data_IF_701961295416
#
_entry.id   IF_701961295416
#
_cell.length_a   1.000
_cell.length_b   1.000
_cell.length_c   1.000
_cell.angle_alpha   90.00
_cell.angle_beta   90.00
_cell.angle_gamma   90.00
#
_symmetry.space_group_name_H-M   'P 1'
#
loop_
_entity.id
_entity.type
_entity.pdbx_description
1 polymer ?
#
# COMPACT_ATOMS: atom_id res chain seq x y z
N UNK A 1 93.26 20.59 16.76
CA UNK A 1 92.02 20.15 17.69
C UNK A 1 90.38 20.59 17.12
N UNK A 2 90.55 21.81 16.46
CA UNK A 2 88.98 22.55 15.90
C UNK A 2 88.60 21.77 15.46
N UNK A 3 89.34 20.59 14.26
CA UNK A 3 88.36 20.07 13.01
C UNK A 3 88.04 18.87 13.71
N UNK A 4 88.44 18.27 14.94
CA UNK A 4 88.00 17.43 15.45
C UNK A 4 86.72 17.45 15.93
N UNK A 5 86.66 18.66 17.07
CA UNK A 5 85.38 19.11 17.69
C UNK A 5 84.43 18.98 16.70
N UNK A 6 84.69 19.84 15.50
CA UNK A 6 83.65 19.85 14.38
C UNK A 6 82.73 19.02 13.67
N UNK A 7 84.10 17.87 13.40
CA UNK A 7 83.16 15.82 12.91
C UNK A 7 82.38 15.96 14.35
N UNK A 8 83.01 15.65 15.56
CA UNK A 8 81.94 15.09 16.82
C UNK A 8 80.63 16.11 16.93
N UNK A 9 80.37 17.27 16.59
CA UNK A 9 79.24 18.33 16.62
C UNK A 9 78.52 17.78 15.45
N UNK A 10 79.15 17.61 14.23
CA UNK A 10 78.29 17.26 12.84
C UNK A 10 77.64 15.97 13.35
N UNK A 11 78.03 15.00 14.16
CA UNK A 11 78.00 13.34 14.22
C UNK A 11 76.78 13.60 15.30
N UNK A 12 76.93 14.23 16.36
CA UNK A 12 75.90 14.79 17.18
C UNK A 12 74.49 14.66 16.73
N UNK A 13 74.63 15.84 15.92
CA UNK A 13 73.56 16.50 15.37
C UNK A 13 72.99 15.73 14.27
N UNK A 14 73.93 14.86 13.08
CA UNK A 14 73.44 13.88 12.39
C UNK A 14 72.40 12.84 13.18
N UNK A 15 72.99 12.07 14.30
CA UNK A 15 71.90 10.98 15.43
C UNK A 15 71.06 11.48 16.06
N UNK A 16 70.92 12.81 16.40
CA UNK A 16 69.72 13.46 16.99
C UNK A 16 69.06 13.41 15.96
N UNK A 17 69.03 13.93 14.42
CA UNK A 17 68.33 13.69 13.39
C UNK A 17 67.86 12.33 12.90
N UNK A 18 68.49 11.71 12.83
CA UNK A 18 68.51 10.19 12.59
C UNK A 18 66.93 9.32 13.85
N UNK A 19 67.77 10.00 15.02
CA UNK A 19 66.63 9.65 15.80
C UNK A 19 65.14 9.85 15.87
N UNK A 20 65.44 11.44 15.70
CA UNK A 20 63.96 12.21 15.34
C UNK A 20 63.04 12.02 14.28
N UNK A 21 64.22 11.49 12.78
CA UNK A 21 63.45 10.79 12.31
C UNK A 21 62.67 9.35 12.24
N UNK A 22 63.24 9.01 13.31
CA UNK A 22 62.86 7.19 13.24
C UNK A 22 61.54 7.21 14.47
N UNK A 23 60.92 7.89 14.85
CA UNK A 23 60.40 8.19 16.07
C UNK A 23 59.03 8.89 15.41
N UNK A 24 57.41 8.20 15.28
CA UNK A 24 56.38 9.06 14.58
C UNK A 24 55.39 8.47 16.07
N UNK A 25 54.27 9.14 16.08
CA UNK A 25 52.97 9.31 17.13
C UNK A 25 51.88 8.53 15.86
N UNK A 26 51.22 7.52 16.50
CA UNK A 26 49.87 7.34 16.34
C UNK A 26 48.90 7.74 17.39
N UNK A 27 47.75 8.82 16.34
CA UNK A 27 46.59 9.10 17.28
C UNK A 27 45.48 8.50 17.43
N UNK A 28 44.93 8.52 18.42
CA UNK A 28 43.78 7.25 18.63
C UNK A 28 42.50 7.42 17.73
N UNK A 29 42.40 8.35 16.79
CA UNK A 29 41.73 8.47 15.27
C UNK A 29 41.96 8.16 14.42
N UNK A 30 43.24 7.60 13.90
CA UNK A 30 44.35 7.19 13.50
C UNK A 30 44.77 6.12 12.95
N UNK A 31 44.64 5.02 12.25
CA UNK A 31 45.09 3.96 11.63
C UNK A 31 46.73 3.99 10.78
N UNK A 32 47.37 3.22 11.09
CA UNK A 32 48.74 3.42 10.41
C UNK A 32 48.87 1.78 10.04
N UNK A 33 49.82 1.80 8.80
CA UNK A 33 50.34 0.84 8.14
C UNK A 33 51.97 1.37 7.87
N UNK A 34 52.66 0.00 8.41
CA UNK A 34 53.91 0.10 8.19
C UNK A 34 54.73 -0.50 6.81
N UNK A 35 55.24 -0.20 5.91
CA UNK A 35 55.71 -0.85 4.65
C UNK A 35 57.26 -0.76 4.79
N UNK A 36 57.75 -1.44 3.59
CA UNK A 36 59.12 -1.78 2.91
C UNK A 36 58.91 -2.00 1.68
N UNK A 37 59.05 -1.10 0.87
CA UNK A 37 59.19 -0.95 -1.10
C UNK A 37 57.70 -1.69 -1.24
N UNK A 38 56.34 -0.87 -0.42
CA UNK A 38 55.31 -1.15 -0.77
C UNK A 38 54.54 -2.53 0.07
N UNK A 39 55.48 -3.59 0.54
CA UNK A 39 55.32 -4.75 1.28
C UNK A 39 54.74 -4.22 2.99
N UNK A 40 53.81 -4.65 3.24
CA UNK A 40 53.11 -4.49 4.57
C UNK A 40 53.88 -5.04 5.30
N UNK A 41 54.49 -4.65 6.37
CA UNK A 41 55.45 -5.21 7.54
C UNK A 41 54.52 -5.48 8.97
N UNK A 42 53.71 -4.36 9.40
CA UNK A 42 52.99 -3.95 10.13
C UNK A 42 51.83 -3.18 9.87
N UNK A 43 50.53 -3.81 10.40
CA UNK A 43 49.18 -3.10 9.89
C UNK A 43 48.51 -3.20 11.23
N UNK A 44 47.55 -1.82 11.51
CA UNK A 44 46.74 -1.95 12.98
C UNK A 44 47.94 -1.69 14.30
N UNK A 45 48.31 -0.75 13.79
CA UNK A 45 49.51 -0.42 14.90
C UNK A 45 48.94 0.68 15.64
N UNK A 46 48.84 0.16 16.83
CA UNK A 46 47.87 1.19 18.21
C UNK A 46 48.24 2.80 18.57
N UNK A 47 47.26 3.31 18.96
CA UNK A 47 47.78 4.86 19.49
C UNK A 47 49.18 4.74 20.44
N UNK A 48 49.63 5.68 19.94
CA UNK A 48 51.11 5.82 20.65
C UNK A 48 52.69 6.23 20.11
N UNK A 49 53.23 5.93 20.85
CA UNK A 49 55.22 6.34 20.13
C UNK A 49 55.34 4.81 19.47
N UNK A 50 55.86 5.11 17.94
CA UNK A 50 56.15 3.90 17.44
C UNK A 50 58.03 4.46 17.07
N UNK A 51 58.74 3.52 16.35
CA UNK A 51 59.67 3.32 15.62
C UNK A 51 59.98 2.82 14.78
N UNK A 52 60.46 3.72 13.37
CA UNK A 52 60.55 3.47 12.15
C UNK A 52 61.64 3.35 11.50
N UNK A 53 62.39 2.80 10.48
CA UNK A 53 63.62 3.04 10.51
C UNK A 53 63.73 4.21 9.37
N UNK A 54 64.63 5.33 9.41
CA UNK A 54 64.33 6.35 8.31
C UNK A 54 64.77 5.63 7.10
N UNK A 55 64.15 5.65 5.72
CA UNK A 55 64.54 5.42 4.38
C UNK A 55 64.47 4.09 4.15
N UNK A 56 63.79 3.41 5.04
CA UNK A 56 63.73 1.66 4.76
C UNK A 56 61.89 1.84 4.91
N UNK A 57 61.67 2.12 5.96
CA UNK A 57 60.43 1.87 6.51
C UNK A 57 59.15 3.59 6.17
N UNK A 58 58.43 3.04 5.25
CA UNK A 58 57.26 4.21 4.46
C UNK A 58 56.37 3.57 5.59
N UNK A 59 55.90 4.87 5.96
CA UNK A 59 54.32 4.87 7.33
C UNK A 59 53.05 6.05 6.55
N UNK A 60 52.11 5.15 6.24
CA UNK A 60 51.03 5.72 5.72
C UNK A 60 50.11 5.69 6.59
N UNK A 61 48.71 7.13 6.78
CA UNK A 61 48.57 6.75 7.69
C UNK A 61 47.01 7.17 7.49
N UNK A 62 45.92 6.81 8.12
CA UNK A 62 44.40 6.74 7.14
C UNK A 62 43.53 6.87 8.56
N UNK A 63 42.53 7.68 8.42
CA UNK A 63 41.71 8.07 9.21
C UNK A 63 40.73 7.05 9.73
N UNK A 64 40.16 6.46 10.80
CA UNK A 64 39.51 6.07 11.58
C UNK A 64 38.11 5.97 11.92
N UNK A 65 37.76 7.36 11.68
CA UNK A 65 36.58 7.77 11.30
C UNK A 65 36.20 7.81 10.47
N UNK A 66 34.18 7.74 10.83
CA UNK A 66 33.59 7.65 9.32
C UNK A 66 33.59 8.62 8.38
N UNK A 67 33.91 7.85 7.35
CA UNK A 67 34.12 8.98 5.78
C UNK A 67 32.74 9.22 5.32
N UNK A 68 32.14 10.06 4.78
CA UNK A 68 30.86 10.42 4.15
C UNK A 68 31.24 10.75 2.83
N UNK A 69 31.13 9.87 1.89
CA UNK A 69 31.07 10.32 0.25
C UNK A 69 29.45 10.54 -0.38
N UNK A 70 29.39 11.62 -1.33
CA UNK A 70 28.41 12.26 -2.00
C UNK A 70 28.32 11.89 -3.59
N UNK A 71 27.44 11.07 -3.60
CA UNK A 71 27.42 10.67 -5.01
C UNK A 71 26.17 11.66 -5.77
N UNK A 72 26.24 12.28 -6.68
CA UNK A 72 25.37 13.57 -7.48
C UNK A 72 24.92 12.79 -8.80
N UNK A 73 23.98 13.43 -9.09
CA UNK A 73 22.95 12.88 -10.48
C UNK A 73 23.62 11.56 -11.12
N UNK A 74 23.50 10.82 -10.31
CA UNK A 74 24.04 8.86 -11.29
C UNK A 74 21.95 9.00 -11.69
N UNK A 75 22.45 8.26 -12.71
CA UNK A 75 21.30 8.00 -14.03
C UNK A 75 20.83 6.90 -13.91
N UNK A 76 19.78 6.55 -13.60
CA UNK A 76 18.87 5.12 -13.43
C UNK A 76 18.06 5.26 -14.40
N UNK A 77 17.60 3.36 -14.31
CA UNK A 77 16.51 3.20 -15.58
C UNK A 77 15.16 2.40 -14.61
N UNK A 78 14.20 2.62 -14.31
CA UNK A 78 12.97 2.02 -14.17
C UNK A 78 12.61 1.14 -14.80
N UNK A 79 12.43 0.05 -14.56
CA UNK A 79 11.05 -1.03 -15.08
C UNK A 79 10.93 -0.64 -16.41
N UNK A 80 9.80 0.60 -16.23
CA UNK A 80 9.11 1.46 -17.36
C UNK A 80 9.94 1.74 -18.42
N UNK A 81 11.58 2.03 -18.43
CA UNK A 81 12.44 2.66 -18.94
C UNK A 81 12.63 4.18 -18.80
N UNK A 82 11.91 4.80 -17.91
CA UNK A 82 11.91 6.20 -17.27
C UNK A 82 13.34 6.41 -16.84
N UNK A 83 13.87 7.18 -17.80
CA UNK A 83 15.22 7.96 -16.29
C UNK A 83 14.98 8.72 -15.24
N UNK A 84 15.82 8.38 -14.31
CA UNK A 84 16.12 8.68 -13.21
C UNK A 84 16.83 9.55 -12.75
N UNK A 85 17.32 10.64 -12.02
CA UNK A 85 18.02 11.29 -11.58
C UNK A 85 18.17 10.86 -10.01
N UNK A 86 19.49 10.21 -9.20
CA UNK A 86 18.93 9.93 -7.83
C UNK A 86 20.52 10.21 -7.29
N UNK A 87 20.60 11.18 -6.34
CA UNK A 87 21.51 11.68 -5.38
C UNK A 87 21.75 10.72 -4.40
N UNK A 88 22.50 10.03 -3.84
CA UNK A 88 22.73 8.93 -2.78
C UNK A 88 23.88 9.65 -1.65
N UNK A 89 24.12 9.21 -0.72
CA UNK A 89 25.61 8.97 0.20
C UNK A 89 25.76 7.67 0.61
N UNK A 90 27.14 7.30 1.07
CA UNK A 90 27.60 6.43 1.56
C UNK A 90 28.35 6.81 2.63
N UNK A 91 27.85 6.22 3.73
CA UNK A 91 29.18 5.92 4.76
C UNK A 91 29.93 4.65 5.28
N UNK A 92 30.83 4.78 5.63
CA UNK A 92 31.89 4.14 5.34
C UNK A 92 32.98 4.46 6.47
N UNK A 93 33.41 3.15 6.75
CA UNK A 93 34.82 3.48 7.38
C UNK A 93 35.84 2.51 7.43
N UNK A 94 37.15 2.10 7.67
CA UNK A 94 38.12 1.01 7.55
C UNK A 94 37.89 0.26 8.67
N UNK A 95 37.95 -1.07 8.61
CA UNK A 95 37.45 -1.97 9.15
C UNK A 95 38.53 -3.08 9.28
N UNK A 96 39.36 -3.75 8.05
CA UNK A 96 40.80 -4.45 8.06
C UNK A 96 41.50 -3.05 7.05
N UNK A 97 42.64 -2.44 7.82
CA UNK A 97 43.32 -1.71 7.38
C UNK A 97 44.25 -2.87 6.50
N UNK A 98 44.44 -3.73 6.56
CA UNK A 98 45.47 -4.73 5.21
C UNK A 98 45.02 -4.69 4.11
N UNK A 99 43.48 -5.45 4.28
CA UNK A 99 42.72 -5.27 3.06
C UNK A 99 42.61 -4.21 2.31
N UNK A 100 42.26 -3.14 3.22
CA UNK A 100 42.06 -1.96 2.60
C UNK A 100 43.00 -1.56 1.78
N UNK A 101 44.36 -1.24 2.14
CA UNK A 101 45.87 -1.29 1.87
C UNK A 101 45.52 -2.13 0.60
N UNK A 102 45.88 -3.14 0.57
CA UNK A 102 46.39 -4.32 -0.68
C UNK A 102 45.42 -4.53 -1.69
N UNK A 103 43.93 -3.76 -1.59
CA UNK A 103 42.88 -3.84 -2.33
C UNK A 103 42.66 -2.21 -3.12
N UNK A 104 43.26 -1.20 -2.32
CA UNK A 104 42.63 -0.11 -2.71
C UNK A 104 44.14 1.05 -2.65
N UNK A 105 45.65 0.14 -2.50
CA UNK A 105 47.24 0.90 -2.39
C UNK A 105 46.83 1.73 -1.52
N UNK A 106 45.76 2.30 -0.47
CA UNK A 106 45.95 2.91 0.60
C UNK A 106 45.15 4.63 0.17
N UNK A 107 44.27 4.30 -1.54
CA UNK A 107 43.74 5.19 -1.70
C UNK A 107 42.18 5.34 -1.41
N UNK A 108 42.04 6.58 -0.83
CA UNK A 108 39.90 6.65 0.44
C UNK A 108 39.54 6.86 -1.27
N UNK A 109 40.35 8.06 -2.45
CA UNK A 109 39.84 8.14 -3.30
C UNK A 109 38.93 6.50 -4.21
N UNK A 110 40.03 5.98 -4.56
CA UNK A 110 40.25 4.59 -4.74
C UNK A 110 38.51 3.70 -4.15
N UNK A 111 38.92 3.67 -3.07
CA UNK A 111 37.68 3.11 -2.08
C UNK A 111 36.42 4.09 -2.82
N UNK A 112 36.58 4.99 -2.21
CA UNK A 112 35.24 5.30 -2.54
C UNK A 112 34.58 5.19 -4.54
N UNK A 113 35.63 5.01 -5.23
CA UNK A 113 35.28 5.19 -6.58
C UNK A 113 35.04 3.49 -6.58
N UNK A 114 35.44 2.12 -5.86
CA UNK A 114 35.29 1.10 -6.26
C UNK A 114 33.40 0.51 -5.51
N UNK A 115 33.46 1.01 -4.08
CA UNK A 115 32.30 1.43 -3.28
C UNK A 115 30.65 2.07 -4.04
N UNK A 116 31.25 3.30 -4.88
CA UNK A 116 30.16 3.92 -5.30
C UNK A 116 29.62 2.64 -6.78
N UNK A 117 30.59 2.05 -7.74
CA UNK A 117 30.27 1.58 -8.72
C UNK A 117 29.45 0.28 -8.11
N UNK A 118 29.83 -0.34 -7.00
CA UNK A 118 29.44 -1.62 -6.12
C UNK A 118 27.59 -1.03 -5.86
N UNK A 119 27.62 0.22 -5.02
CA UNK A 119 26.17 0.49 -4.40
C UNK A 119 25.77 1.18 -5.28
N UNK A 120 26.12 1.86 -6.75
CA UNK A 120 25.30 1.90 -7.93
C UNK A 120 24.66 0.70 -8.66
N UNK A 121 25.46 -0.65 -8.77
CA UNK A 121 24.60 -1.94 -9.18
C UNK A 121 23.73 -2.10 -8.83
N UNK A 122 23.68 -2.01 -6.84
CA UNK A 122 22.78 -2.65 -6.46
C UNK A 122 21.53 -1.54 -6.31
N UNK A 123 21.84 -0.07 -6.65
CA UNK A 123 20.85 1.08 -7.01
C UNK A 123 20.02 0.20 -7.81
N UNK A 124 20.94 0.10 -8.66
CA UNK A 124 20.48 -0.41 -10.34
C UNK A 124 19.42 -1.20 -10.35
N UNK A 125 19.81 -2.66 -9.57
CA UNK A 125 19.13 -3.90 -9.89
C UNK A 125 17.90 -3.49 -8.86
N UNK A 126 17.85 -3.23 -7.60
CA UNK A 126 16.51 -2.58 -7.12
C UNK A 126 16.06 -1.49 -8.32
N UNK A 127 16.33 -0.47 -8.37
CA UNK A 127 15.81 0.55 -9.36
C UNK A 127 14.47 -0.11 -10.19
N UNK A 128 15.58 -1.05 -11.38
CA UNK A 128 14.79 -1.57 -12.49
C UNK A 128 13.99 -2.78 -12.69
N UNK A 129 13.92 -3.16 -11.18
CA UNK A 129 12.56 -4.24 -10.71
C UNK A 129 11.25 -3.63 -10.46
N UNK A 130 11.60 -2.18 -10.34
CA UNK A 130 10.41 -1.37 -9.71
C UNK A 130 9.83 -0.10 -10.81
N UNK A 131 8.06 -0.19 -10.80
CA UNK A 131 7.66 1.30 -10.86
C UNK A 131 8.53 2.80 -10.78
N UNK A 132 8.25 3.33 -11.52
CA UNK A 132 8.23 5.40 -10.99
C UNK A 132 7.82 5.25 -9.62
N UNK A 133 6.30 4.57 -9.49
CA UNK A 133 5.58 5.29 -8.29
C UNK A 133 6.03 4.33 -7.30
N UNK A 134 6.47 2.93 -7.52
CA UNK A 134 7.06 2.08 -6.64
C UNK A 134 8.31 2.74 -5.59
N UNK A 135 9.18 3.37 -6.78
CA UNK A 135 10.36 3.94 -6.28
C UNK A 135 10.03 5.11 -5.39
N UNK A 136 8.79 5.61 -5.83
CA UNK A 136 8.90 7.25 -4.82
C UNK A 136 8.08 7.03 -3.78
N UNK A 137 6.89 6.01 -3.80
CA UNK A 137 6.10 5.80 -2.59
C UNK A 137 7.12 4.39 -1.55
N UNK A 138 7.58 3.87 -2.36
CA UNK A 138 8.33 2.74 -1.66
C UNK A 138 9.09 3.52 0.16
N UNK A 139 8.72 2.50 0.94
CA UNK A 139 9.41 2.89 2.34
C UNK A 139 10.79 3.13 2.61
N UNK A 140 11.49 4.01 2.54
CA UNK A 140 12.86 4.43 2.48
C UNK A 140 14.15 3.16 3.13
N UNK A 141 13.28 2.65 4.09
CA UNK A 141 14.00 1.83 4.82
C UNK A 141 14.12 0.63 3.89
N UNK A 142 13.20 -0.09 3.26
CA UNK A 142 13.03 -1.51 2.45
C UNK A 142 14.16 -0.83 1.59
N UNK A 143 14.17 -0.07 0.37
CA UNK A 143 15.28 0.35 0.01
C UNK A 143 16.81 0.73 0.39
N UNK A 144 16.79 0.77 1.45
CA UNK A 144 18.34 1.27 2.27
C UNK A 144 18.59 -0.49 2.54
N UNK A 145 17.75 -1.36 3.38
CA UNK A 145 18.20 -2.59 3.85
C UNK A 145 18.60 -3.44 2.37
N UNK A 146 18.00 -3.66 1.68
CA UNK A 146 18.42 -4.07 0.17
C UNK A 146 19.57 -3.61 -0.55
N UNK A 147 19.79 -2.51 -0.49
CA UNK A 147 21.23 -2.21 -0.68
C UNK A 147 22.35 -2.17 -0.17
N UNK A 148 22.13 -2.09 1.49
CA UNK A 148 23.40 -2.58 2.02
C UNK A 148 23.53 -4.29 2.22
N UNK A 149 22.51 -5.06 2.20
CA UNK A 149 22.75 -6.10 2.14
C UNK A 149 23.76 -6.67 0.80
N UNK A 150 22.79 -6.33 -0.37
CA UNK A 150 23.90 -6.23 -1.63
C UNK A 150 25.57 -5.52 -1.39
N UNK A 151 25.43 -4.54 -0.85
CA UNK A 151 26.91 -3.88 -0.84
C UNK A 151 27.59 -4.66 0.04
N UNK A 152 27.14 -5.18 1.52
CA UNK A 152 28.02 -5.41 1.92
C UNK A 152 29.22 -6.39 1.55
N UNK A 153 28.96 -7.18 1.07
CA UNK A 153 30.31 -8.37 0.51
C UNK A 153 31.04 -7.89 -0.90
N UNK A 154 30.90 -6.89 -1.16
CA UNK A 154 32.23 -6.31 -1.67
C UNK A 154 32.85 -5.13 -0.95
N UNK A 155 31.83 -4.20 -0.02
CA UNK A 155 32.62 -3.45 1.20
C UNK A 155 33.59 -4.58 2.05
N UNK A 156 33.48 -5.64 2.41
CA UNK A 156 34.21 -6.74 3.28
C UNK A 156 35.33 -6.63 2.58
N UNK A 157 35.17 -7.28 1.27
CA UNK A 157 36.35 -7.40 0.12
C UNK A 157 37.32 -6.62 0.34
N UNK A 158 37.13 -5.08 0.41
CA UNK A 158 38.02 -3.92 -0.03
C UNK A 158 38.33 -3.43 1.61
N UNK A 159 37.60 -4.38 2.86
CA UNK A 159 38.26 -4.24 3.82
C UNK A 159 37.76 -2.88 5.13
N UNK A 160 36.51 -2.53 4.45
CA UNK A 160 35.58 -1.38 4.87
C UNK A 160 34.53 -2.00 5.27
N UNK A 161 33.94 -1.24 6.16
CA UNK A 161 32.57 -1.42 6.85
C UNK A 161 31.72 -0.31 6.47
N UNK A 162 30.18 -0.90 6.01
CA UNK A 162 29.30 -0.17 5.54
C UNK A 162 28.54 0.44 6.48
N UNK A 163 28.57 1.54 7.07
CA UNK A 163 28.14 2.26 7.95
C UNK A 163 26.45 2.41 7.66
N UNK A 164 26.27 3.57 6.52
CA UNK A 164 24.84 3.60 5.99
C UNK A 164 25.18 4.61 4.88
N UNK A 165 23.98 3.60 3.95
CA UNK A 165 23.56 4.31 2.47
C UNK A 165 22.24 4.17 2.46
N UNK A 166 22.18 5.60 2.06
CA UNK A 166 20.84 6.29 1.64
C UNK A 166 20.90 6.88 0.21
N UNK A 167 19.28 7.30 -0.07
CA UNK A 167 19.45 7.64 -1.39
C UNK A 167 18.68 9.36 -0.39
N UNK A 168 19.34 10.21 -1.03
CA UNK A 168 19.20 11.53 -0.49
C UNK A 168 17.92 12.77 -1.62
N UNK A 169 18.02 12.10 -2.57
CA UNK A 169 16.74 12.85 -3.28
C UNK A 169 16.49 12.13 -4.78
N UNK A 170 15.31 12.09 -5.42
CA UNK A 170 15.34 11.28 -6.54
C UNK A 170 14.46 12.39 -7.71
N UNK A 171 15.07 12.48 -8.82
CA UNK A 171 14.62 13.65 -9.64
C UNK A 171 14.78 12.95 -11.28
N UNK A 172 13.46 13.59 -11.85
CA UNK A 172 13.15 12.97 -13.03
C UNK A 172 13.52 14.34 -14.13
N UNK A 173 14.69 13.64 -15.12
CA UNK A 173 14.70 14.64 -15.84
C UNK A 173 13.75 15.89 -16.74
N UNK A 174 14.13 17.30 -16.46
CA UNK A 174 13.35 18.07 -16.55
C UNK A 174 12.72 17.97 -17.89
N UNK A 175 13.06 17.47 -18.92
CA UNK A 175 12.84 17.29 -20.13
C UNK A 175 11.70 16.22 -20.66
N UNK A 176 11.18 14.98 -19.44
CA UNK A 176 10.55 14.09 -19.62
C UNK A 176 9.85 14.35 -18.41
N UNK A 177 9.73 14.72 -17.58
CA UNK A 177 8.89 15.39 -16.17
C UNK A 177 7.41 15.48 -16.57
N UNK A 178 6.91 16.55 -17.84
CA UNK A 178 5.87 16.37 -17.86
C UNK A 178 5.07 15.65 -18.64
N UNK A 179 5.53 14.87 -19.32
CA UNK A 179 5.13 13.38 -20.44
C UNK A 179 4.88 12.50 -19.36
N UNK A 180 6.05 12.30 -18.29
CA UNK A 180 5.45 11.86 -17.07
C UNK A 180 4.46 12.01 -16.30
N UNK A 181 4.34 13.15 -15.70
CA UNK A 181 3.09 13.60 -15.10
C UNK A 181 1.72 13.36 -15.67
N UNK A 182 2.04 14.24 -16.99
CA UNK A 182 0.63 13.78 -17.98
C UNK A 182 0.19 12.35 -18.41
N UNK A 183 0.90 11.52 -18.03
CA UNK A 183 0.80 10.07 -18.23
C UNK A 183 0.14 9.25 -17.05
N UNK A 184 0.78 9.44 -15.92
CA UNK A 184 0.25 9.52 -14.47
C UNK A 184 -0.77 10.06 -14.68
N UNK A 185 -1.15 11.30 -14.49
CA UNK A 185 -2.42 11.77 -14.47
C UNK A 185 -3.55 10.99 -15.24
N UNK A 186 -3.17 10.56 -16.44
CA UNK A 186 -4.09 9.77 -17.35
C UNK A 186 -4.27 8.93 -16.37
N UNK A 187 -3.49 7.67 -16.14
CA UNK A 187 -3.65 6.50 -15.47
C UNK A 187 -4.45 6.31 -13.85
N UNK A 188 -4.47 7.44 -13.03
CA UNK A 188 -4.86 7.69 -12.15
C UNK A 188 -6.30 7.94 -12.31
N UNK A 189 -6.65 8.63 -13.38
CA UNK A 189 -7.87 9.31 -14.00
C UNK A 189 -8.85 7.99 -14.72
N UNK A 190 -8.09 7.29 -15.47
CA UNK A 190 -8.72 5.50 -15.85
C UNK A 190 -8.70 5.10 -14.71
N UNK A 191 -7.96 4.98 -14.03
CA UNK A 191 -8.25 3.91 -12.39
C UNK A 191 -9.43 4.41 -11.80
N UNK A 192 -9.50 5.27 -11.62
CA UNK A 192 -11.19 6.25 -11.35
C UNK A 192 -12.31 5.97 -11.88
N UNK A 193 -12.05 5.82 -13.10
CA UNK A 193 -13.39 6.13 -13.54
C UNK A 193 -13.47 4.65 -13.80
N UNK A 194 -12.50 3.59 -13.22
CA UNK A 194 -12.68 2.12 -13.51
C UNK A 194 -13.65 1.71 -12.08
N UNK A 195 -12.82 2.33 -11.40
CA UNK A 195 -13.63 2.47 -9.77
C UNK A 195 -14.89 2.63 -9.41
N UNK A 196 -15.42 3.37 -10.11
CA UNK A 196 -16.42 4.68 -10.25
C UNK A 196 -17.34 3.92 -10.60
N UNK A 197 -17.10 3.24 -12.14
CA UNK A 197 -17.76 2.20 -13.26
C UNK A 197 -18.30 0.84 -12.12
N UNK A 198 -17.25 0.19 -11.53
CA UNK A 198 -17.11 -0.77 -10.68
C UNK A 198 -18.67 -0.60 -9.34
N UNK A 199 -18.08 0.58 -8.72
CA UNK A 199 -19.12 1.13 -7.55
C UNK A 199 -20.61 0.89 -8.15
N UNK A 200 -20.51 1.12 -9.30
CA UNK A 200 -21.62 1.90 -9.78
C UNK A 200 -22.41 0.52 -10.31
N UNK A 201 -22.18 -0.50 -10.97
CA UNK A 201 -22.46 -2.02 -11.36
C UNK A 201 -22.65 -2.29 -9.66
N UNK A 202 -22.20 -2.38 -9.21
CA UNK A 202 -22.10 -3.19 -7.49
C UNK A 202 -23.53 -2.01 -7.21
N UNK A 203 -23.55 -1.23 -6.93
CA UNK A 203 -25.06 -0.09 -6.53
C UNK A 203 -26.26 -1.24 -7.35
N UNK A 204 -25.91 -1.11 -8.32
CA UNK A 204 -26.87 -1.14 -9.70
C UNK A 204 -27.83 -3.00 -9.52
N UNK A 205 -26.45 -3.34 -9.44
CA UNK A 205 -26.98 -5.11 -8.56
C UNK A 205 -27.71 -5.63 -7.40
N UNK A 206 -27.51 -4.64 -6.25
CA UNK A 206 -27.91 -4.18 -5.07
C UNK A 206 -29.28 -4.10 -5.47
N UNK A 207 -29.83 -2.99 -6.05
CA UNK A 207 -31.49 -2.69 -6.13
C UNK A 207 -31.84 -3.42 -6.82
N UNK A 208 -30.87 -4.09 -7.64
CA UNK A 208 -31.64 -4.87 -8.63
C UNK A 208 -32.10 -6.33 -7.81
N UNK A 209 -30.93 -6.62 -6.81
CA UNK A 209 -31.54 -7.72 -6.28
C UNK A 209 -32.92 -7.43 -4.72
N UNK A 210 -32.58 -6.50 -4.01
CA UNK A 210 -33.73 -6.10 -2.79
C UNK A 210 -34.87 -5.41 -3.44
N UNK A 211 -35.24 -5.16 -5.06
CA UNK A 211 -36.23 -5.23 -5.67
C UNK A 211 -36.65 -5.98 -6.09
N UNK A 212 -35.94 -7.17 -6.39
CA UNK A 212 -36.54 -8.36 -7.09
C UNK A 212 -37.15 -9.21 -5.16
N UNK A 213 -36.38 -9.22 -4.17
CA UNK A 213 -36.78 -9.52 -3.27
C UNK A 213 -38.17 -8.76 -2.69
N UNK A 214 -38.35 -7.47 -2.78
CA UNK A 214 -39.70 -6.75 -2.49
C UNK A 214 -40.66 -7.27 -3.21
N UNK A 215 -40.74 -7.63 -4.33
CA UNK A 215 -41.82 -8.04 -5.49
C UNK A 215 -41.85 -9.58 -5.26
N UNK A 216 -40.92 -10.35 -4.63
CA UNK A 216 -41.48 -11.93 -4.00
C UNK A 216 -41.76 -12.03 -3.14
N UNK A 217 -41.33 -10.72 -1.98
CA UNK A 217 -42.17 -10.96 -0.53
C UNK A 217 -43.46 -10.46 -1.11
N UNK A 218 -43.79 -8.95 -1.28
CA UNK A 218 -45.23 -8.89 -1.95
C UNK A 218 -46.19 -9.53 -2.40
N UNK A 219 -45.67 -10.55 -3.40
CA UNK A 219 -46.24 -11.68 -4.58
C UNK A 219 -46.50 -12.53 -3.31
N UNK A 220 -45.78 -12.83 -2.35
CA UNK A 220 -45.88 -13.89 -1.65
C UNK A 220 -47.36 -13.31 -0.28
N UNK A 221 -46.94 -12.57 0.00
CA UNK A 221 -48.09 -11.76 0.81
C UNK A 221 -49.26 -11.89 0.13
N UNK A 222 -49.53 -11.57 -0.87
CA UNK A 222 -50.96 -11.07 -1.95
C UNK A 222 -51.42 -12.55 -1.91
N UNK A 223 -50.37 -13.53 -2.15
CA UNK A 223 -51.08 -15.19 -2.47
C UNK A 223 -51.56 -15.66 -0.86
N UNK A 224 -50.62 -15.35 -0.14
CA UNK A 224 -51.35 -16.05 1.31
C UNK A 224 -52.67 -15.28 1.99
N UNK A 225 -52.86 -13.87 1.25
CA UNK A 225 -53.86 -12.92 1.77
C UNK A 225 -55.07 -13.62 0.89
N UNK A 226 -54.90 -14.07 -0.19
CA UNK A 226 -55.54 -14.46 -1.17
C UNK A 226 -56.04 -16.14 -0.51
N UNK A 227 -55.44 -16.62 -0.26
CA UNK A 227 -55.63 -18.09 0.27
C UNK A 227 -56.60 -17.82 1.83
N UNK A 228 -56.07 -17.14 2.79
CA UNK A 228 -56.56 -16.76 3.79
C UNK A 228 -58.25 -16.14 3.62
N UNK A 229 -58.21 -15.30 2.80
CA UNK A 229 -59.82 -14.77 2.37
C UNK A 229 -60.82 -16.07 1.78
N UNK A 230 -59.95 -16.50 0.72
CA UNK A 230 -60.93 -17.68 0.07
C UNK A 230 -61.02 -19.01 1.16
N UNK A 231 -60.29 -19.34 1.85
CA UNK A 231 -60.52 -19.70 3.28
C UNK A 231 -61.59 -19.58 4.01
N UNK A 232 -61.72 -18.00 4.53
CA UNK A 232 -62.78 -17.66 5.28
C UNK A 232 -64.23 -17.71 4.50
N UNK A 233 -64.23 -17.19 3.15
CA UNK A 233 -65.33 -17.07 2.17
C UNK A 233 -65.64 -18.40 2.39
N UNK A 234 -65.27 -19.85 2.29
CA UNK A 234 -65.42 -21.34 1.63
C UNK A 234 -65.82 -21.42 3.69
N UNK A 235 -64.86 -21.25 4.71
CA UNK A 235 -65.80 -21.44 6.38
C UNK A 235 -67.45 -20.51 6.10
N UNK A 236 -67.23 -19.59 5.44
CA UNK A 236 -68.77 -18.50 5.87
C UNK A 236 -70.06 -19.44 4.51
N UNK A 237 -69.81 -19.60 3.46
CA UNK A 237 -70.09 -20.42 2.82
C UNK A 237 -70.90 -21.43 3.29
N UNK A 238 -70.12 -22.47 4.15
CA UNK A 238 -70.11 -23.71 4.72
C UNK A 238 -71.14 -23.75 6.23
N UNK A 239 -70.69 -22.56 6.81
CA UNK A 239 -71.78 -22.08 7.47
C UNK A 239 -73.50 -21.73 7.82
N UNK A 240 -73.20 -20.83 6.47
CA UNK A 240 -74.44 -20.35 5.60
C UNK A 240 -75.10 -21.53 5.21
N UNK A 241 -74.33 -22.99 3.98
CA UNK A 241 -75.18 -23.75 3.76
C UNK A 241 -75.64 -24.93 5.00
N UNK A 242 -75.06 -24.84 6.13
CA UNK A 242 -75.60 -25.76 7.54
C UNK A 242 -76.55 -24.84 7.83
N UNK A 243 -76.54 -23.45 8.43
CA UNK A 243 -78.01 -22.50 8.67
C UNK A 243 -78.99 -23.02 7.66
N UNK A 244 -78.78 -22.86 6.38
CA UNK A 244 -80.13 -23.09 5.37
C UNK A 244 -80.59 -24.49 5.54
N UNK A 245 -79.84 -25.41 5.57
CA UNK A 245 -80.81 -26.76 5.76
C UNK A 245 -81.54 -26.64 7.40
N UNK A 246 -81.22 -26.03 7.96
CA UNK A 246 -82.13 -26.27 9.37
C UNK A 246 -83.26 -25.60 9.19
N UNK A 247 -83.46 -24.14 8.29
CA UNK A 247 -84.67 -23.80 8.32
C UNK A 247 -84.29 -22.74 6.95
N UNK A 248 -84.76 -23.10 5.37
CA UNK A 248 -84.29 -22.88 4.19
C UNK A 248 -85.29 -21.82 3.66
N UNK A 249 -86.67 -21.66 4.52
CA UNK A 249 -87.84 -20.56 4.08
C UNK A 249 -86.98 -19.63 5.29
N UNK A 250 -86.70 -19.36 6.29
CA UNK A 250 -86.24 -18.14 7.06
C UNK A 250 -84.39 -17.84 6.76
N UNK A 251 -83.66 -18.48 5.89
CA UNK A 251 -82.93 -18.24 5.56
C UNK A 251 -83.06 -17.48 4.55
N UNK A 252 -84.09 -17.89 3.02
CA UNK A 252 -84.27 -17.44 1.93
C UNK A 252 -84.54 -15.76 2.19
N UNK A 253 -85.16 -15.69 3.11
CA UNK A 253 -86.20 -14.64 3.69
C UNK A 253 -84.79 -13.50 3.89
N UNK A 254 -83.74 -14.12 5.32
CA UNK A 254 -83.27 -13.27 5.52
C UNK A 254 -81.99 -12.92 4.64
N UNK A 255 -82.03 -13.39 3.91
CA UNK A 255 -80.64 -13.31 2.41
C UNK A 255 -81.26 -12.26 1.34
N UNK A 256 -82.87 -12.90 1.08
CA UNK A 256 -83.71 -11.76 0.44
C UNK A 256 -83.77 -10.13 1.00
N UNK A 257 -83.65 -9.88 2.75
CA UNK A 257 -83.47 -8.85 3.11
C UNK A 257 -82.07 -8.35 3.22
N UNK A 258 -81.14 -9.21 3.30
CA UNK A 258 -79.79 -8.49 3.24
C UNK A 258 -79.41 -7.99 1.97
N UNK A 259 -79.68 -8.62 0.97
CA UNK A 259 -79.39 -8.42 -0.71
C UNK A 259 -80.17 -7.14 -0.89
N UNK A 260 -81.75 -7.09 -0.53
CA UNK A 260 -82.31 -5.69 -0.73
C UNK A 260 -81.61 -4.41 -0.12
N UNK A 261 -80.53 -4.68 1.52
CA UNK A 261 -80.27 -3.35 1.94
C UNK A 261 -78.66 -3.36 0.96
N UNK A 262 -77.89 -4.24 0.60
CA UNK A 262 -77.18 -3.79 0.15
C UNK A 262 -77.13 -3.40 -1.95
N UNK A 263 -78.27 -3.89 -2.23
CA UNK A 263 -78.60 -3.30 -3.70
C UNK A 263 -79.27 -1.80 -3.27
N UNK A 264 -79.90 -1.68 -2.62
CA UNK A 264 -80.72 -0.69 -2.28
C UNK A 264 -80.57 0.47 -1.22
N UNK A 265 -79.04 1.01 -1.44
CA UNK A 265 -78.40 1.47 -0.16
C UNK A 265 -77.95 3.31 -0.32
N UNK A 266 -78.08 3.51 -1.72
CA UNK A 266 -77.70 5.12 -2.27
C UNK A 266 -78.62 6.28 -2.29
N UNK A 267 -79.03 7.35 -1.55
CA UNK A 267 -79.96 8.45 -1.64
C UNK A 267 -79.33 8.48 -2.85
N UNK A 268 -80.48 8.69 -4.04
CA UNK A 268 -80.55 8.99 -5.86
C UNK A 268 -80.97 7.80 -6.65
N UNK A 269 -80.77 6.64 -6.18
CA UNK A 269 -81.04 5.19 -7.18
C UNK A 269 -82.68 5.65 -7.28
N UNK A 270 -82.81 5.30 -9.02
CA UNK A 270 -84.08 5.13 -9.37
C UNK A 270 -84.02 3.49 -9.56
N UNK A 271 -85.28 2.77 -8.81
CA UNK A 271 -85.42 1.54 -8.97
C UNK A 271 -86.73 1.00 -10.05
N UNK A 272 -86.35 0.66 -10.93
CA UNK A 272 -87.27 0.46 -11.89
C UNK A 272 -87.56 -1.08 -11.36
N UNK A 273 -88.79 -1.27 -10.71
CA UNK A 273 -89.13 -2.93 -10.29
C UNK A 273 -90.01 -3.58 -11.36
N UNK A 274 -90.01 -4.44 -11.66
CA UNK A 274 -91.51 -5.38 -12.35
C UNK A 274 -91.87 -6.06 -11.29
N UNK A 275 -93.41 -6.13 -11.31
CA UNK A 275 -94.17 -6.71 -9.86
C UNK A 275 -93.98 -7.94 -10.22
N UNK A 276 -93.75 -8.73 -11.00
CA UNK A 276 -93.53 -9.83 -11.36
C UNK A 276 -92.28 -10.98 -10.84
N UNK A 277 -91.22 -10.14 -10.73
CA UNK A 277 -90.19 -10.66 -9.87
C UNK A 277 -89.63 -11.40 -8.88
N UNK A 278 -89.72 -13.17 -9.18
CA UNK A 278 -89.34 -13.50 -7.66
C UNK A 278 -88.19 -13.14 -6.65
N UNK A 279 -87.26 -12.11 -7.00
CA UNK A 279 -86.79 -11.38 -6.20
C UNK A 279 -87.43 -10.70 -5.15
N UNK A 280 -88.40 -10.31 -5.55
CA UNK A 280 -89.21 -9.04 -4.67
C UNK A 280 -90.27 -9.75 -3.95
N UNK A 281 -90.31 -11.27 -4.12
CA UNK A 281 -91.49 -12.04 -3.24
C UNK A 281 -91.44 -11.75 -1.70
N UNK A 282 -90.43 -11.06 -1.18
CA UNK A 282 -90.54 -10.95 0.25
C UNK A 282 -91.33 -9.79 0.79
N UNK A 283 -90.76 -8.06 -0.72
CA UNK A 283 -91.10 -7.12 -0.67
C UNK A 283 -93.01 -6.83 -0.47
N UNK A 284 -93.82 -7.65 -1.49
CA UNK A 284 -95.21 -7.50 -1.72
C UNK A 284 -95.89 -8.07 -0.43
N UNK A 285 -95.17 -8.96 0.06
CA UNK A 285 -95.85 -9.38 1.63
C UNK A 285 -96.07 -9.14 2.79
N UNK A 286 -95.28 -7.15 2.25
CA UNK A 286 -95.24 -6.52 4.05
C UNK A 286 -96.75 -5.72 3.70
N UNK A 287 -98.05 -5.67 2.96
CA UNK A 287 -98.89 -5.32 3.47
C UNK A 287 -100.15 -5.98 3.61
N UNK A 288 -100.60 -5.46 5.15
CA UNK A 288 -101.32 -6.34 5.77
C UNK A 288 -102.82 -6.37 5.02
N UNK A 289 -103.42 -7.46 4.57
CA UNK A 289 -104.24 -7.74 4.66
C UNK A 289 -105.35 -7.09 4.95
N UNK A 290 -106.24 -6.24 4.65
CA UNK A 290 -107.71 -6.48 5.53
C UNK A 290 -108.54 -7.51 5.69
N UNK A 291 -108.57 -7.29 6.75
CA UNK A 291 -109.65 -8.53 7.41
C UNK A 291 -111.51 -8.28 6.50
N UNK A 292 -110.93 -9.58 5.78
CA UNK A 292 -112.51 -10.02 5.04
C UNK A 292 -113.61 -10.03 6.28
N UNK A 293 -114.53 -9.77 5.78
CA UNK A 293 -115.72 -9.32 6.64
C UNK A 293 -116.84 -10.95 6.17
#
# INVERSE_FOLDING_TARGET
MQNRLLYILIGVVACILVVRASVFTVSEGQLAIKSIGGEIVDSDLAPGLHFRVPLVHEVSRFDKRVITQLYRQERFLTREQEQLRVDFYVKWRISNLRHFYESTGGSEDAANDRLGETIKDSIKSVVTQRTLQQVVTAERAEFTDAMMKNARGAADKLGVNLVDVRITKIELPPQVQDSVFDRMRSSFKAQAAKLRAEGIETAERTRADANKQQTEILADAFRQAGEIRGQGDAQASEIYAKSYTKNAEFYSFYRSMQSYRDAIGTQGDILVISPDNSYFKYFDKSQPQPPQR
#
